data_IF_694961721351
#
_entry.id   IF_694961721351
#
_cell.length_a   1.000
_cell.length_b   1.000
_cell.length_c   1.000
_cell.angle_alpha   90.00
_cell.angle_beta   90.00
_cell.angle_gamma   90.00
#
_symmetry.space_group_name_H-M   'P 1'
#
loop_
_entity.id
_entity.type
_entity.pdbx_description
1 polymer ?
#
# COMPACT_ATOMS: atom_id res chain seq x y z
N UNK A 1 -5.74 19.32 -12.94
CA UNK A 1 -6.21 18.07 -12.08
C UNK A 1 -7.35 17.08 -12.42
N UNK A 2 -7.12 15.67 -12.56
CA UNK A 2 -7.62 14.80 -13.08
C UNK A 2 -7.79 13.58 -12.09
N UNK A 3 -8.92 12.51 -12.48
CA UNK A 3 -9.26 11.22 -12.02
C UNK A 3 -9.47 10.61 -12.78
N UNK A 4 -8.61 9.30 -13.65
CA UNK A 4 -8.49 8.57 -14.70
C UNK A 4 -8.56 6.86 -13.91
N UNK A 5 -9.84 6.20 -14.64
CA UNK A 5 -10.02 4.84 -14.19
C UNK A 5 -9.75 4.00 -15.07
N UNK A 6 -9.52 3.32 -15.44
CA UNK A 6 -9.60 2.11 -16.92
C UNK A 6 -8.92 0.76 -16.77
N UNK A 7 -9.73 0.05 -16.82
CA UNK A 7 -9.48 -1.77 -16.65
C UNK A 7 -8.98 -1.51 -14.81
N UNK A 8 -7.89 -1.71 -15.17
CA UNK A 8 -7.08 -2.05 -13.56
C UNK A 8 -5.90 -1.43 -13.20
N UNK A 9 -6.01 -0.20 -13.91
CA UNK A 9 -4.97 0.78 -13.13
C UNK A 9 -6.10 2.58 -13.17
N UNK A 10 -5.77 2.95 -11.91
CA UNK A 10 -5.96 4.12 -11.30
C UNK A 10 -4.76 5.30 -11.76
N UNK A 11 -5.13 6.18 -12.15
CA UNK A 11 -3.93 7.45 -12.23
C UNK A 11 -5.06 8.56 -11.77
N UNK A 12 -4.35 9.54 -10.80
CA UNK A 12 -4.87 11.18 -10.47
C UNK A 12 -3.63 11.92 -10.35
N UNK A 13 -4.08 13.20 -10.68
CA UNK A 13 -3.88 14.39 -10.18
C UNK A 13 -4.40 15.05 -9.07
N UNK A 14 -4.51 15.06 -7.81
CA UNK A 14 -5.14 15.67 -6.90
C UNK A 14 -4.33 17.04 -6.23
N UNK A 15 -5.36 18.10 -5.45
CA UNK A 15 -5.53 19.07 -5.37
C UNK A 15 -6.78 18.86 -4.29
N UNK A 16 -6.44 18.28 -2.79
CA UNK A 16 -7.17 19.05 -1.38
C UNK A 16 -6.93 20.05 -1.16
N UNK A 17 -7.86 20.59 -0.47
CA UNK A 17 -7.93 21.74 0.80
C UNK A 17 -8.64 21.25 1.68
N UNK A 18 -7.96 20.12 2.50
CA UNK A 18 -9.22 20.01 3.37
C UNK A 18 -9.66 20.34 5.01
N UNK A 19 -10.99 19.91 4.61
CA UNK A 19 -11.56 21.24 6.32
C UNK A 19 -11.52 19.63 7.27
N UNK A 20 -11.36 19.03 6.62
CA UNK A 20 -11.20 17.64 7.93
C UNK A 20 -10.42 16.15 7.12
N UNK A 21 -10.12 15.36 8.00
CA UNK A 21 -9.54 14.44 7.44
C UNK A 21 -10.46 13.19 6.32
N UNK A 22 -9.76 13.00 5.31
CA UNK A 22 -10.52 12.44 4.26
C UNK A 22 -10.45 10.75 4.43
N UNK A 23 -11.48 9.55 4.15
CA UNK A 23 -11.59 8.51 4.44
C UNK A 23 -9.95 7.88 3.41
N UNK A 24 -9.46 8.47 2.87
CA UNK A 24 -8.34 8.45 1.96
C UNK A 24 -6.93 8.70 2.50
N UNK A 25 -7.02 9.13 4.06
CA UNK A 25 -5.87 10.10 4.52
C UNK A 25 -6.04 8.56 5.66
N UNK A 26 -7.27 7.95 5.92
CA UNK A 26 -7.29 6.89 6.94
C UNK A 26 -6.73 5.28 6.53
N UNK A 27 -6.41 4.75 7.64
CA UNK A 27 -5.08 3.48 7.57
C UNK A 27 -5.97 2.88 6.17
N UNK A 28 -5.10 2.47 5.37
CA UNK A 28 -5.84 1.33 5.08
C UNK A 28 -4.84 0.27 4.06
N UNK A 29 -5.45 -0.93 3.64
CA UNK A 29 -4.62 -2.06 3.14
C UNK A 29 -5.39 -2.24 1.37
N UNK A 30 -4.51 -2.16 0.39
CA UNK A 30 -5.02 -2.97 -0.33
C UNK A 30 -4.37 -4.20 -1.34
N UNK A 31 -5.16 -4.77 -2.67
CA UNK A 31 -3.93 -5.72 -3.08
C UNK A 31 -3.43 -5.46 -4.58
N UNK A 32 -3.37 -4.05 -4.75
CA UNK A 32 -2.47 -3.46 -5.56
C UNK A 32 -1.45 -2.54 -5.10
N UNK A 33 -0.55 -2.32 -6.20
CA UNK A 33 0.93 -1.51 -6.31
C UNK A 33 0.19 -0.17 -5.70
N UNK A 34 0.78 0.47 -5.07
CA UNK A 34 0.47 2.54 -5.53
C UNK A 34 1.61 2.89 -5.11
N UNK A 35 2.19 3.94 -6.39
CA UNK A 35 3.27 5.04 -6.56
C UNK A 35 2.53 6.42 -5.75
N UNK A 36 3.04 7.14 -5.01
CA UNK A 36 2.50 8.64 -4.82
C UNK A 36 3.71 9.51 -5.04
N UNK A 37 3.65 10.92 -5.85
CA UNK A 37 4.66 11.35 -6.15
C UNK A 37 3.76 13.20 -5.46
N UNK A 38 4.63 13.50 -4.11
CA UNK A 38 4.50 14.24 -3.48
C UNK A 38 4.55 16.04 -3.98
N UNK A 39 3.81 16.78 -4.38
CA UNK A 39 3.89 17.62 -5.14
C UNK A 39 4.11 19.31 -3.95
N UNK A 40 3.14 19.00 -3.20
CA UNK A 40 3.35 19.77 -2.04
C UNK A 40 2.26 19.72 -1.00
N UNK A 41 2.58 20.78 0.57
CA UNK A 41 1.95 20.47 1.29
C UNK A 41 2.99 20.41 2.93
N UNK A 42 2.25 19.64 3.87
CA UNK A 42 2.22 19.66 5.28
C UNK A 42 2.06 17.97 5.39
N UNK A 43 2.92 16.90 5.04
CA UNK A 43 2.23 15.66 5.04
C UNK A 43 3.72 14.85 5.66
N UNK A 44 2.75 13.88 6.67
CA UNK A 44 3.81 12.67 7.15
C UNK A 44 2.93 11.12 6.47
N UNK A 45 4.18 10.88 6.45
CA UNK A 45 2.96 9.14 5.32
C UNK A 45 3.77 8.57 6.08
N UNK A 46 2.91 7.07 6.18
CA UNK A 46 3.38 5.45 6.95
C UNK A 46 3.21 5.04 6.22
N UNK A 47 4.32 3.78 5.97
CA UNK A 47 4.29 2.49 5.46
C UNK A 47 4.45 1.52 6.42
N UNK A 48 3.73 0.46 6.61
CA UNK A 48 3.72 -0.45 7.82
C UNK A 48 4.12 0.75 8.96
N UNK A 49 5.65 0.24 9.57
CA UNK A 49 6.08 0.89 10.90
C UNK A 49 6.82 2.18 10.04
N UNK A 50 7.02 2.08 9.05
CA UNK A 50 8.04 3.64 8.70
C UNK A 50 7.33 4.76 8.86
N UNK A 51 7.90 5.49 9.29
CA UNK A 51 6.79 6.92 9.38
C UNK A 51 8.14 7.81 8.35
N UNK A 52 7.75 8.81 7.80
CA UNK A 52 8.10 10.23 7.04
C UNK A 52 7.60 11.21 6.39
N UNK A 53 8.06 11.91 6.98
CA UNK A 53 7.52 13.18 6.77
C UNK A 53 8.63 13.77 5.15
N UNK A 54 7.07 13.95 4.57
CA UNK A 54 7.33 14.27 2.80
C UNK A 54 7.71 15.73 2.77
N UNK A 55 8.83 15.70 1.64
CA UNK A 55 9.35 17.06 0.86
C UNK A 55 8.93 17.19 -0.61
N UNK A 56 8.94 18.00 -1.17
CA UNK A 56 8.49 17.91 -2.72
C UNK A 56 9.10 17.41 -3.22
N UNK A 57 8.93 16.78 -4.06
CA UNK A 57 9.72 15.59 -5.34
C UNK A 57 10.28 14.24 -4.81
N UNK A 58 9.55 13.79 -3.04
CA UNK A 58 9.59 12.99 -2.48
C UNK A 58 8.44 11.71 -3.48
N UNK A 59 8.94 10.28 -3.48
CA UNK A 59 8.12 9.32 -4.34
C UNK A 59 7.80 8.35 -2.78
N UNK A 60 6.59 7.88 -2.84
CA UNK A 60 6.19 6.28 -2.10
C UNK A 60 5.84 5.41 -2.35
N UNK A 61 6.35 4.50 -2.41
CA UNK A 61 6.36 3.36 -3.47
C UNK A 61 5.34 2.43 -2.08
N UNK A 62 4.44 2.17 -2.52
CA UNK A 62 3.67 1.18 -1.67
C UNK A 62 3.14 -0.16 -2.37
N UNK A 63 4.06 -1.40 -2.16
CA UNK A 63 3.22 -2.65 -2.35
C UNK A 63 2.47 -2.88 -2.07
N UNK A 64 1.60 -3.61 -2.69
CA UNK A 64 0.29 -4.92 -2.75
C UNK A 64 0.86 -4.96 -1.44
N UNK A 65 -0.60 -5.53 -0.39
CA UNK A 65 -0.54 -6.05 1.28
C UNK A 65 0.09 -4.81 2.11
N UNK A 66 0.50 -3.58 1.78
CA UNK A 66 0.95 -2.89 3.22
C UNK A 66 0.28 -2.18 3.79
N UNK A 67 0.02 -2.20 4.95
CA UNK A 67 -1.03 -0.76 5.34
C UNK A 67 -0.04 0.26 4.83
N UNK A 68 -0.95 1.27 4.93
CA UNK A 68 -0.55 2.67 4.91
C UNK A 68 -1.48 4.08 4.99
N UNK A 69 -1.06 5.29 5.65
CA UNK A 69 -1.55 6.05 5.64
C UNK A 69 -1.03 7.26 5.79
N UNK A 70 -1.69 8.37 5.43
CA UNK A 70 -1.18 10.09 5.76
C UNK A 70 -1.61 10.74 6.86
N UNK A 71 -0.94 11.63 7.50
CA UNK A 71 -1.30 12.68 8.71
C UNK A 71 -0.94 13.52 7.74
N UNK A 72 -2.02 14.09 7.47
CA UNK A 72 -2.11 15.42 6.74
C UNK A 72 -2.24 16.95 7.59
N UNK A 73 -1.61 18.15 7.50
CA UNK A 73 -1.96 19.50 8.41
C UNK A 73 -2.83 20.00 7.07
N UNK A 74 -4.35 20.17 8.13
CA UNK A 74 -5.72 20.70 7.46
C UNK A 74 -5.24 21.77 6.93
N UNK A 75 -4.24 22.92 7.41
CA UNK A 75 -4.92 24.07 7.27
C UNK A 75 -3.72 24.75 5.89
N UNK A 76 -2.97 23.75 5.01
CA UNK A 76 -2.34 23.38 3.80
C UNK A 76 -2.80 22.77 2.55
N UNK A 77 -3.03 23.17 1.73
CA UNK A 77 -3.05 22.52 0.36
C UNK A 77 -2.48 21.29 0.25
N UNK A 78 -2.99 19.93 -0.20
CA UNK A 78 -2.06 18.79 -0.40
C UNK A 78 -2.62 18.43 -1.74
N UNK A 79 -0.85 18.58 -2.46
CA UNK A 79 -1.23 18.03 -3.91
C UNK A 79 -0.47 17.11 -4.29
N UNK A 80 -0.91 15.95 -5.07
CA UNK A 80 -0.29 14.73 -4.93
C UNK A 80 -0.66 14.30 -6.39
N UNK A 81 0.26 13.25 -6.90
CA UNK A 81 0.02 12.36 -7.95
C UNK A 81 -0.15 10.77 -7.71
N UNK A 82 -0.98 10.08 -8.07
CA UNK A 82 -1.43 8.78 -7.67
C UNK A 82 -1.63 8.23 -8.65
N UNK A 83 -0.87 6.69 -8.61
CA UNK A 83 -0.57 5.46 -9.90
C UNK A 83 -1.43 4.26 -8.62
N UNK A 84 -2.17 3.99 -9.52
CA UNK A 84 -2.22 2.33 -8.67
C UNK A 84 -2.50 1.50 -9.87
N UNK A 85 -2.01 0.26 -9.92
CA UNK A 85 -1.98 -1.12 -10.66
C UNK A 85 -1.47 -2.44 -9.75
N UNK A 86 -1.93 -3.24 -10.18
CA UNK A 86 -2.41 -5.19 -9.79
C UNK A 86 -0.22 -5.15 -10.25
N UNK A 87 0.17 -6.15 -9.44
CA UNK A 87 1.30 -7.12 -9.36
C UNK A 87 1.73 -7.35 -10.54
N UNK A 88 0.69 -8.03 -11.68
CA UNK A 88 1.09 -8.63 -12.54
C UNK A 88 1.14 -7.81 -13.55
N UNK A 89 1.37 -6.22 -13.33
CA UNK A 89 1.97 -5.31 -14.31
C UNK A 89 3.18 -5.34 -14.21
N UNK A 90 4.10 -5.89 -13.68
CA UNK A 90 5.64 -5.90 -13.39
C UNK A 90 5.96 -6.71 -13.21
N UNK A 91 7.05 -6.88 -14.02
CA UNK A 91 8.04 -8.35 -14.71
C UNK A 91 8.45 -8.59 -12.80
N UNK A 92 8.29 -9.78 -12.54
CA UNK A 92 8.92 -10.08 -10.98
C UNK A 92 10.02 -9.61 -10.87
N UNK A 93 11.16 -9.42 -11.41
CA UNK A 93 12.48 -8.75 -10.98
C UNK A 93 12.62 -7.63 -10.52
N UNK A 94 11.59 -6.98 -11.41
CA UNK A 94 11.35 -5.56 -10.82
C UNK A 94 10.42 -4.94 -9.81
N UNK A 95 9.29 -5.79 -9.23
CA UNK A 95 8.62 -6.06 -8.11
C UNK A 95 9.25 -6.44 -7.14
N UNK A 96 10.18 -7.93 -7.25
CA UNK A 96 11.36 -8.00 -5.87
C UNK A 96 11.96 -6.56 -5.30
N UNK A 97 12.77 -5.92 -6.63
CA UNK A 97 13.69 -5.29 -6.28
C UNK A 97 13.39 -4.17 -5.44
N UNK A 98 11.95 -3.17 -6.03
CA UNK A 98 11.08 -2.40 -5.61
C UNK A 98 10.88 -2.58 -3.87
N UNK A 99 10.65 -3.98 -3.79
CA UNK A 99 10.00 -4.47 -2.51
C UNK A 99 11.18 -4.19 -1.55
N UNK A 100 12.45 -4.41 -2.23
CA UNK A 100 13.98 -5.06 -1.02
C UNK A 100 14.71 -3.15 -0.86
N UNK A 101 14.01 -2.76 -2.04
CA UNK A 101 14.38 -1.41 -1.48
C UNK A 101 13.66 -0.55 -0.49
N UNK A 102 12.64 -0.43 -0.31
CA UNK A 102 12.04 0.17 0.15
C UNK A 102 10.88 1.03 0.00
N UNK A 103 9.96 2.11 0.37
CA UNK A 103 9.07 2.50 0.50
C UNK A 103 9.18 4.07 -0.17
N UNK A 104 10.38 4.48 0.36
CA UNK A 104 10.65 6.22 0.49
C UNK A 104 11.72 6.61 -0.44
N UNK A 105 11.68 6.98 -1.48
CA UNK A 105 12.28 7.86 -2.20
C UNK A 105 12.49 9.27 -2.14
N UNK A 106 13.92 9.35 -1.97
CA UNK A 106 13.56 11.31 -1.40
C UNK A 106 14.44 11.86 -2.84
N UNK A 107 13.99 13.11 -3.03
CA UNK A 107 14.22 13.98 -4.03
C UNK A 107 14.31 13.84 -5.53
N UNK A 108 12.80 13.05 -5.70
CA UNK A 108 12.19 12.46 -6.81
C UNK A 108 12.04 13.72 -8.09
N UNK A 109 12.74 14.84 -7.44
CA UNK A 109 12.36 16.06 -8.40
C UNK A 109 12.63 16.13 -9.96
N UNK A 110 13.38 15.05 -10.64
CA UNK A 110 13.35 14.49 -11.96
C UNK A 110 12.66 13.87 -12.15
N UNK A 111 11.50 13.14 -11.77
CA UNK A 111 10.21 12.62 -12.16
C UNK A 111 9.56 13.52 -12.20
N UNK A 112 9.74 14.88 -12.01
CA UNK A 112 7.93 15.54 -12.26
C UNK A 112 7.26 15.72 -13.53
N UNK A 113 8.59 15.56 -15.23
CA UNK A 113 8.02 15.15 -16.19
C UNK A 113 7.70 14.22 -16.35
N UNK A 114 7.52 12.58 -15.96
CA UNK A 114 6.68 12.09 -15.98
C UNK A 114 5.27 12.33 -15.62
N UNK A 115 5.31 12.77 -14.22
CA UNK A 115 3.91 12.95 -13.96
C UNK A 115 2.93 14.19 -14.79
N UNK A 116 3.87 14.96 -14.71
CA UNK A 116 3.41 15.73 -15.99
C UNK A 116 2.99 15.56 -17.42
N UNK A 117 3.42 14.48 -18.03
CA UNK A 117 2.95 13.66 -19.05
C UNK A 117 1.50 13.16 -18.74
N UNK A 118 1.19 12.95 -17.67
CA UNK A 118 -0.22 12.22 -17.13
C UNK A 118 -1.51 13.18 -17.33
N UNK A 119 -0.92 14.05 -17.39
CA UNK A 119 -2.01 15.31 -17.32
C UNK A 119 -2.09 15.77 -18.83
N UNK A 120 -1.27 15.76 -19.22
CA UNK A 120 -1.52 15.76 -21.36
C UNK A 120 -2.36 15.09 -21.41
N UNK A 121 -1.73 13.63 -21.20
CA UNK A 121 -2.35 12.61 -21.87
C UNK A 121 -3.95 12.38 -21.56
N UNK A 122 -4.34 13.11 -19.96
CA UNK A 122 -5.45 12.77 -19.84
C UNK A 122 -6.41 13.84 -20.65
N UNK A 123 -5.85 15.20 -20.88
CA UNK A 123 -6.69 16.16 -21.87
C UNK A 123 -6.27 15.55 -23.33
N UNK A 124 -5.60 15.10 -23.99
CA UNK A 124 -5.41 14.62 -25.39
C UNK A 124 -5.83 13.58 -25.59
N UNK A 125 -5.95 12.06 -25.23
CA UNK A 125 -6.47 11.00 -25.82
C UNK A 125 -7.52 10.22 -25.19
N UNK A 126 -8.05 9.41 -26.23
CA UNK A 126 -8.78 8.42 -25.41
C UNK A 126 -8.63 7.46 -24.19
N UNK A 127 -9.13 6.65 -23.55
CA UNK A 127 -9.44 5.69 -22.94
C UNK A 127 -8.59 4.38 -22.70
N UNK A 128 -8.41 4.54 -24.01
CA UNK A 128 -7.36 3.10 -24.23
C UNK A 128 -6.02 3.28 -24.18
N UNK A 129 -5.51 4.97 -24.88
CA UNK A 129 -4.48 5.43 -25.31
C UNK A 129 -4.20 5.56 -24.00
N UNK A 130 -4.78 6.60 -22.59
CA UNK A 130 -4.61 6.91 -22.13
C UNK A 130 -3.93 5.88 -21.29
N UNK A 131 -4.93 4.78 -21.03
CA UNK A 131 -4.38 3.39 -20.28
C UNK A 131 -2.87 2.94 -21.16
N UNK A 132 -2.47 2.97 -21.73
CA UNK A 132 -1.32 2.47 -22.59
C UNK A 132 -0.46 3.59 -22.30
N UNK A 133 -0.60 4.29 -22.14
CA UNK A 133 0.38 5.51 -21.88
C UNK A 133 0.97 5.40 -20.55
N UNK A 134 -0.16 5.81 -19.84
CA UNK A 134 -0.14 5.27 -18.15
C UNK A 134 0.07 4.22 -17.89
N UNK A 135 0.21 2.64 -18.52
CA UNK A 135 0.94 1.67 -18.31
C UNK A 135 2.62 2.04 -18.37
N UNK A 136 2.74 2.72 -19.80
CA UNK A 136 4.22 2.93 -20.26
C UNK A 136 4.91 3.77 -18.94
N UNK A 137 4.37 4.43 -18.47
CA UNK A 137 4.83 5.40 -17.28
C UNK A 137 5.03 4.54 -16.47
N UNK A 138 3.97 4.06 -15.95
CA UNK A 138 4.55 3.28 -14.87
C UNK A 138 5.39 2.08 -14.77
N UNK A 139 6.13 1.77 -15.66
CA UNK A 139 6.76 0.57 -16.30
C UNK A 139 8.12 1.08 -16.55
N UNK A 140 8.16 2.43 -16.70
CA UNK A 140 9.68 3.02 -17.20
C UNK A 140 10.06 3.71 -15.67
N UNK A 141 8.68 4.24 -14.41
CA UNK A 141 9.39 4.76 -13.56
C UNK A 141 9.27 3.65 -12.32
N UNK A 142 8.88 2.79 -12.42
CA UNK A 142 9.43 1.24 -11.44
C UNK A 142 10.60 0.75 -11.61
N UNK A 143 11.04 0.72 -12.97
CA UNK A 143 12.26 0.27 -13.39
C UNK A 143 13.35 1.35 -13.18
N UNK A 144 12.90 2.78 -13.45
CA UNK A 144 13.84 3.54 -12.89
C UNK A 144 14.07 3.82 -10.90
N UNK A 145 13.22 3.37 -10.23
CA UNK A 145 13.03 3.83 -9.30
C UNK A 145 13.91 2.41 -8.67
N UNK A 146 13.60 1.12 -9.25
CA UNK A 146 14.98 0.37 -8.91
C UNK A 146 16.43 0.91 -8.80
N UNK A 147 17.31 1.53 -9.02
CA UNK A 147 18.25 2.07 -9.29
C UNK A 147 18.40 3.62 -8.42
N UNK A 148 17.21 4.20 -7.81
CA UNK A 148 17.48 5.29 -6.89
C UNK A 148 17.97 4.99 -5.51
N UNK A 149 18.42 6.23 -4.77
CA UNK A 149 18.58 6.45 -3.34
C UNK A 149 17.62 5.68 -2.90
N UNK A 150 17.06 4.96 -1.48
CA UNK A 150 16.11 5.06 -0.93
C UNK A 150 16.05 5.89 0.68
N UNK A 151 15.13 6.50 1.44
CA UNK A 151 15.16 6.87 2.55
C UNK A 151 15.01 5.19 3.40
N UNK A 152 16.14 4.67 4.42
CA UNK A 152 16.44 3.86 5.15
C UNK A 152 15.74 4.71 6.18
N UNK A 153 14.41 4.26 6.44
CA UNK A 153 14.23 4.90 8.15
C UNK A 153 14.85 3.70 8.95
N UNK A 154 16.26 4.50 9.60
CA UNK A 154 16.28 3.36 10.85
C UNK A 154 15.39 3.29 11.51
N UNK A 155 14.42 2.07 11.80
CA UNK A 155 13.34 1.90 12.28
C UNK A 155 14.27 1.09 13.79
N UNK A 156 13.89 1.79 15.00
CA UNK A 156 14.13 1.67 16.39
C UNK A 156 13.93 -0.27 15.82
N UNK A 157 14.68 -1.38 16.10
CA UNK A 157 14.18 -2.54 16.24
C UNK A 157 13.22 -2.65 17.17
N UNK A 158 12.10 -2.24 17.32
CA UNK A 158 11.04 -2.19 18.34
C UNK A 158 9.78 -3.34 18.30
N UNK A 159 9.48 -4.03 19.45
CA UNK A 159 8.53 -4.80 19.21
C UNK A 159 7.55 -4.95 18.38
N UNK A 160 7.41 -3.48 17.33
CA UNK A 160 5.99 -3.94 16.41
C UNK A 160 6.65 -4.14 15.06
N UNK A 161 8.07 -3.61 15.16
CA UNK A 161 8.86 -4.21 13.64
C UNK A 161 9.07 -5.55 13.91
N UNK A 162 9.84 -5.92 14.48
CA UNK A 162 9.77 -7.33 14.90
C UNK A 162 8.62 -8.38 14.71
N UNK A 163 7.24 -7.81 15.05
CA UNK A 163 6.39 -8.16 14.75
C UNK A 163 5.62 -8.77 13.52
N UNK A 164 5.87 -7.38 12.45
CA UNK A 164 5.66 -7.35 11.23
C UNK A 164 6.29 -8.02 10.58
N UNK A 165 7.69 -8.17 10.64
CA UNK A 165 8.28 -9.25 10.22
C UNK A 165 8.11 -10.43 10.37
N UNK A 166 8.11 -10.91 11.53
CA UNK A 166 7.27 -12.23 11.90
C UNK A 166 6.13 -12.39 11.52
N UNK A 167 5.43 -11.74 11.09
CA UNK A 167 3.86 -12.21 10.52
C UNK A 167 3.79 -12.37 9.17
N UNK A 168 4.57 -11.22 8.56
CA UNK A 168 5.26 -11.40 7.00
C UNK A 168 6.13 -12.86 6.49
N UNK A 169 6.77 -13.24 7.65
CA UNK A 169 7.26 -14.88 7.01
C UNK A 169 6.54 -15.96 7.42
N UNK A 170 5.52 -16.01 8.48
CA UNK A 170 4.99 -16.76 8.66
C UNK A 170 3.58 -16.89 8.28
N UNK A 171 3.02 -15.91 7.36
CA UNK A 171 1.68 -15.59 7.52
C UNK A 171 0.98 -17.00 7.04
N UNK A 172 1.43 -17.84 6.79
CA UNK A 172 0.75 -19.26 6.44
C UNK A 172 0.85 -20.15 7.73
N UNK A 173 1.08 -19.85 9.11
CA UNK A 173 0.82 -20.36 10.39
C UNK A 173 -0.24 -19.60 11.15
N UNK A 174 -0.80 -20.89 11.95
CA UNK A 174 -1.92 -20.15 13.22
C UNK A 174 -0.94 -19.04 13.73
N UNK A 175 -0.99 -17.95 13.78
CA UNK A 175 -0.50 -16.86 14.42
C UNK A 175 -1.60 -16.58 15.45
N UNK A 176 -1.62 -16.43 16.77
CA UNK A 176 -2.39 -15.62 17.82
C UNK A 176 -1.36 -14.74 18.40
N UNK A 177 -2.42 -14.04 19.54
CA UNK A 177 -2.19 -12.73 20.45
C UNK A 177 -1.06 -13.47 20.87
N UNK A 178 -1.66 -14.89 21.64
CA UNK A 178 -0.75 -15.30 22.72
C UNK A 178 0.63 -16.00 22.52
N UNK A 179 0.52 -16.84 21.02
CA UNK A 179 1.95 -16.90 20.45
C UNK A 179 3.04 -15.74 20.76
N UNK A 180 2.04 -14.83 20.31
CA UNK A 180 3.20 -13.42 19.97
C UNK A 180 3.79 -12.88 21.39
N UNK A 181 2.86 -12.88 22.22
CA UNK A 181 3.31 -12.66 23.45
C UNK A 181 4.39 -13.29 24.23
N UNK A 182 4.29 -14.87 24.33
CA UNK A 182 5.25 -15.77 24.26
C UNK A 182 5.75 -15.66 23.66
N UNK A 183 6.39 -15.83 21.92
CA UNK A 183 7.38 -15.24 21.70
C UNK A 183 8.71 -14.19 22.08
N UNK A 184 7.85 -12.97 21.64
CA UNK A 184 8.84 -12.21 22.45
C UNK A 184 8.77 -11.95 23.63
N UNK A 185 8.23 -12.66 24.34
CA UNK A 185 8.75 -11.96 25.73
C UNK A 185 8.02 -11.19 26.53
N UNK A 186 6.55 -11.23 26.07
CA UNK A 186 5.43 -9.94 26.78
C UNK A 186 4.27 -10.08 27.00
N UNK A 187 3.58 -9.55 27.96
CA UNK A 187 2.09 -9.69 28.06
C UNK A 187 1.38 -9.78 26.73
N UNK A 188 0.17 -10.31 26.89
CA UNK A 188 -1.03 -10.08 25.52
C UNK A 188 -1.23 -8.82 25.65
N UNK A 189 -1.20 -7.89 26.29
CA UNK A 189 -2.18 -6.71 26.92
C UNK A 189 -0.94 -5.47 26.02
N UNK A 190 0.05 -5.94 26.55
CA UNK A 190 1.21 -5.21 25.97
C UNK A 190 1.20 -4.87 24.19
N UNK A 191 1.63 -6.48 23.74
CA UNK A 191 1.84 -6.71 22.30
C UNK A 191 0.55 -5.94 21.84
N UNK A 192 -0.97 -6.11 22.16
CA UNK A 192 -1.55 -5.36 21.65
C UNK A 192 -1.94 -4.12 21.66
N UNK A 193 -1.24 -2.77 22.59
CA UNK A 193 -1.50 -2.01 23.07
C UNK A 193 -0.26 -1.16 21.64
N UNK A 194 1.07 -1.51 22.03
CA UNK A 194 2.05 -1.00 21.49
C UNK A 194 1.41 -1.23 19.98
N UNK A 195 1.31 -2.45 19.61
CA UNK A 195 1.00 -2.70 18.40
C UNK A 195 -0.09 -1.38 17.65
N UNK A 196 -1.36 -1.47 18.15
CA UNK A 196 -2.50 -0.51 18.16
C UNK A 196 -1.92 0.90 18.13
N UNK A 197 -0.90 1.46 19.13
CA UNK A 197 -0.39 3.07 18.76
C UNK A 197 0.29 3.06 17.95
N UNK A 198 1.20 2.08 17.68
CA UNK A 198 1.75 2.18 16.35
C UNK A 198 1.54 1.78 14.88
N UNK A 199 0.37 1.14 14.99
CA UNK A 199 -0.18 0.63 13.68
C UNK A 199 -1.68 1.24 13.29
N UNK A 200 -2.26 1.87 14.25
CA UNK A 200 -3.41 1.97 14.50
C UNK A 200 -4.54 1.02 14.47
N UNK A 201 -4.25 -0.25 14.25
CA UNK A 201 -5.30 -0.98 13.85
C UNK A 201 -4.86 -2.29 14.96
N UNK A 202 -6.01 -3.12 15.57
CA UNK A 202 -5.45 -4.40 16.38
C UNK A 202 -4.37 -5.55 15.99
N UNK A 203 -3.84 -5.51 16.58
CA UNK A 203 -2.70 -6.74 15.96
C UNK A 203 -3.30 -8.16 14.76
N UNK A 204 -4.29 -8.72 15.81
CA UNK A 204 -5.58 -9.74 14.95
C UNK A 204 -6.14 -9.32 13.51
N UNK A 205 -6.48 -7.82 13.37
CA UNK A 205 -7.07 -7.53 12.54
C UNK A 205 -6.08 -7.35 11.49
N UNK A 206 -4.93 -6.78 11.82
CA UNK A 206 -3.63 -6.72 11.13
C UNK A 206 -3.82 -8.02 10.03
N UNK A 207 -3.36 -8.92 11.15
CA UNK A 207 -3.11 -10.47 10.94
C UNK A 207 -4.20 -10.95 9.74
N UNK A 208 -5.52 -11.05 10.13
CA UNK A 208 -6.86 -11.46 9.22
C UNK A 208 -6.21 -10.68 7.83
N UNK A 209 -6.05 -9.20 8.06
CA UNK A 209 -6.46 -8.54 6.59
C UNK A 209 -5.19 -9.33 5.72
N UNK A 210 -3.94 -9.58 6.49
CA UNK A 210 -2.33 -10.01 5.81
C UNK A 210 -2.71 -11.41 5.17
N UNK A 211 -3.51 -11.88 5.87
CA UNK A 211 -4.14 -13.39 5.40
C UNK A 211 -4.84 -13.42 4.46
N UNK A 212 -5.58 -12.82 4.32
CA UNK A 212 -7.01 -12.59 2.99
C UNK A 212 -6.38 -12.04 1.86
N UNK A 213 -5.63 -11.26 1.87
CA UNK A 213 -4.90 -10.29 0.50
C UNK A 213 -3.57 -11.90 0.37
N UNK A 214 -2.74 -12.15 1.34
CA UNK A 214 -2.56 -13.95 0.75
C UNK A 214 -2.91 -15.12 -0.06
N UNK A 215 -4.32 -14.93 0.28
CA UNK A 215 -5.10 -15.77 0.03
C UNK A 215 -5.93 -15.40 -1.63
N UNK A 216 -5.97 -13.92 -1.28
CA UNK A 216 -6.00 -13.20 -2.61
C UNK A 216 -5.04 -13.44 -3.84
N UNK A 217 -3.84 -13.00 -3.39
CA UNK A 217 -3.08 -13.72 -4.51
C UNK A 217 -2.68 -14.77 -4.52
N UNK A 218 -2.55 -16.48 -3.84
CA UNK A 218 -3.18 -17.37 -4.29
C UNK A 218 -3.84 -17.91 -5.50
N UNK A 219 -5.17 -17.28 -5.07
CA UNK A 219 -6.28 -17.46 -5.94
C UNK A 219 -6.05 -16.54 -7.33
N UNK A 220 -5.23 -15.92 -7.32
CA UNK A 220 -5.11 -15.39 -8.82
C UNK A 220 -4.05 -16.19 -9.35
N UNK A 221 -3.11 -16.24 -8.54
CA UNK A 221 -1.99 -17.45 -9.38
C UNK A 221 -2.66 -19.30 -9.34
N UNK A 222 -4.39 -19.35 -9.38
CA UNK A 222 -4.82 -20.16 -9.75
C UNK A 222 -5.07 -21.12 -8.54
N UNK A 223 -5.18 -21.00 -7.76
CA UNK A 223 -5.26 -21.51 -6.02
C UNK A 223 -7.03 -21.99 -6.06
N UNK A 224 -8.10 -22.74 -5.85
CA UNK A 224 -9.02 -22.52 -5.42
C UNK A 224 -9.22 -21.56 -4.39
N UNK A 225 -10.36 -21.08 -3.75
CA UNK A 225 -10.44 -20.40 -2.84
C UNK A 225 -10.51 -21.47 -1.25
N UNK A 226 -11.18 -22.57 -1.71
CA UNK A 226 -11.18 -23.60 -0.05
C UNK A 226 -9.27 -23.98 -0.03
N UNK A 227 -8.86 -23.94 -0.92
CA UNK A 227 -7.58 -23.89 -0.45
C UNK A 227 -6.64 -23.54 -0.22
N UNK A 228 -6.83 -21.99 -0.57
CA UNK A 228 -6.25 -20.57 0.24
C UNK A 228 -6.67 -20.52 1.55
N UNK A 229 -7.81 -21.01 1.42
CA UNK A 229 -8.67 -20.85 3.15
C UNK A 229 -8.11 -21.13 3.81
N UNK A 230 -7.82 -22.64 3.74
CA UNK A 230 -6.91 -24.29 4.57
C UNK A 230 -5.63 -23.71 4.74
N UNK A 231 -5.14 -23.43 3.83
CA UNK A 231 -3.27 -23.24 3.76
C UNK A 231 -3.46 -22.02 4.88
N UNK A 232 -4.17 -20.80 4.97
CA UNK A 232 -3.63 -19.47 5.44
C UNK A 232 -4.60 -20.09 7.39
N UNK A 233 -4.68 -20.87 7.37
CA UNK A 233 -5.96 -21.08 8.96
C UNK A 233 -7.09 -20.37 9.08
N UNK A 234 -7.57 -20.43 8.07
CA UNK A 234 -9.16 -19.98 8.37
C UNK A 234 -10.15 -21.19 8.87
N UNK A 235 -10.77 -20.74 9.87
CA UNK A 235 -11.40 -22.01 11.12
C UNK A 235 -12.34 -22.33 10.04
N UNK A 236 -12.96 -21.60 9.14
CA UNK A 236 -14.17 -22.18 8.29
C UNK A 236 -14.31 -21.32 7.19
N UNK A 237 -14.54 -22.16 6.12
CA UNK A 237 -14.70 -21.02 4.69
C UNK A 237 -15.44 -19.84 5.00
N UNK A 238 -17.14 -19.98 5.76
CA UNK A 238 -17.51 -18.98 5.79
C UNK A 238 -16.88 -17.55 6.17
N UNK A 239 -16.20 -17.93 7.25
CA UNK A 239 -15.59 -16.96 7.78
C UNK A 239 -14.55 -15.74 6.74
N UNK A 240 -13.64 -16.81 6.31
CA UNK A 240 -12.91 -16.18 5.02
C UNK A 240 -13.72 -15.98 3.79
N UNK A 241 -14.74 -16.65 3.61
CA UNK A 241 -15.41 -16.11 2.60
C UNK A 241 -15.75 -14.31 2.27
N UNK A 242 -17.03 -14.21 3.75
CA UNK A 242 -17.21 -13.28 4.31
C UNK A 242 -16.39 -12.00 4.06
N UNK A 243 -15.17 -12.11 4.56
CA UNK A 243 -13.82 -11.41 4.90
C UNK A 243 -13.23 -11.43 3.63
N UNK A 244 -12.92 -11.81 2.51
CA UNK A 244 -12.49 -11.92 1.25
C UNK A 244 -13.50 -11.19 0.38
N UNK A 245 -14.50 -11.34 0.29
CA UNK A 245 -15.64 -10.46 -0.18
C UNK A 245 -15.52 -9.03 0.10
N UNK A 246 -15.66 -8.57 1.18
CA UNK A 246 -15.90 -7.49 1.71
C UNK A 246 -14.28 -6.74 1.20
N UNK A 247 -12.98 -7.37 1.57
CA UNK A 247 -11.57 -7.03 0.82
C UNK A 247 -11.76 -6.41 -0.80
N UNK A 248 -12.61 -7.23 -1.25
CA UNK A 248 -12.93 -6.99 -2.95
C UNK A 248 -13.67 -5.55 -3.10
N UNK A 249 -14.40 -5.53 -2.22
CA UNK A 249 -15.43 -4.39 -2.34
C UNK A 249 -14.62 -3.15 -1.88
N UNK A 250 -14.33 -3.37 -0.81
CA UNK A 250 -12.97 -2.05 -0.31
C UNK A 250 -11.67 -1.93 -1.42
N UNK A 251 -11.68 -2.95 -2.23
CA UNK A 251 -10.51 -2.29 -3.11
C UNK A 251 -10.86 -2.26 -4.21
N UNK A 252 -12.40 -2.24 -4.57
CA UNK A 252 -13.06 -1.91 -5.81
C UNK A 252 -13.24 -0.06 -5.67
N UNK A 253 -13.40 0.04 -4.48
CA UNK A 253 -13.62 1.89 -3.55
C UNK A 253 -12.63 2.43 -3.79
N UNK A 254 -11.20 1.95 -3.51
CA UNK A 254 -10.01 2.28 -3.41
C UNK A 254 -9.53 2.64 -5.35
N UNK A 255 -9.87 2.01 -6.03
CA UNK A 255 -9.32 1.82 -7.23
C UNK A 255 -10.54 2.81 -8.73
N UNK A 256 -11.60 3.00 -7.93
CA UNK A 256 -12.68 3.60 -8.34
C UNK A 256 -12.76 5.22 -7.85
N UNK A 257 -12.20 5.55 -7.14
CA UNK A 257 -12.21 6.48 -6.45
C UNK A 257 -13.72 6.91 -6.07
N UNK A 258 -13.66 7.17 -4.55
CA UNK A 258 -15.09 7.56 -3.70
C UNK A 258 -15.43 9.11 -4.31
#
# INVERSE_FOLDING_TARGET
MFEFHYKDIYVSHKLDKPSSPTEEYHKHIHSFNEILFFVRGNVTYTVESETVKLNEGDIVFIPSSKYHFATVDLSEPYERYVLKFPDGKLAEHIRKQLITNGSFYPNCKNYRSVFSLLDEYNESYGDEDKYLLGLCEITKLCIKLCYESVLHVEGYDDLVDAIIRYVNKNINEQITLKSLAERFHYSTSHVNIEFKRKMKVPIMQYIRSKKILAAHRMILDGAKKSDAAEKLGFETYSTFYRAYKRMLEEDKLHIEGN
#
